data_IF_962719385649
#
_entry.id   IF_962719385649
#
_cell.length_a   1.000
_cell.length_b   1.000
_cell.length_c   1.000
_cell.angle_alpha   90.00
_cell.angle_beta   90.00
_cell.angle_gamma   90.00
#
_symmetry.space_group_name_H-M   'P 1'
#
loop_
_entity.id
_entity.type
_entity.pdbx_description
1 polymer ?
#
# COMPACT_ATOMS: atom_id res chain seq x y z
N UNK A 1 12.97 -17.07 18.18
CA UNK A 1 14.06 -15.84 18.29
C UNK A 1 12.70 -14.52 17.80
N UNK A 2 12.36 -13.76 19.13
CA UNK A 2 10.71 -12.86 19.11
C UNK A 2 11.71 -11.25 18.33
N UNK A 3 12.98 -11.03 17.82
CA UNK A 3 13.24 -9.76 17.81
C UNK A 3 13.64 -9.77 16.22
N UNK A 4 14.03 -10.94 15.60
CA UNK A 4 13.77 -10.77 14.29
C UNK A 4 12.46 -10.38 13.04
N UNK A 5 11.28 -11.37 13.96
CA UNK A 5 10.26 -11.01 13.83
C UNK A 5 9.71 -9.89 14.25
N UNK A 6 9.81 -9.47 15.27
CA UNK A 6 9.81 -7.59 15.36
C UNK A 6 10.49 -6.70 14.46
N UNK A 7 11.48 -7.34 13.97
CA UNK A 7 11.90 -6.30 13.05
C UNK A 7 11.24 -6.16 11.87
N UNK A 8 11.06 -7.61 11.15
CA UNK A 8 10.41 -7.82 9.99
C UNK A 8 9.44 -6.75 10.27
N UNK A 9 8.43 -7.78 11.31
CA UNK A 9 7.14 -6.91 11.11
C UNK A 9 7.15 -5.31 11.36
N UNK A 10 8.46 -4.52 12.00
CA UNK A 10 8.45 -2.80 11.97
C UNK A 10 8.91 -2.38 10.50
N UNK A 11 9.26 -3.38 9.97
CA UNK A 11 9.97 -3.13 8.16
C UNK A 11 8.69 -3.53 7.48
N UNK A 12 8.20 -4.44 7.55
CA UNK A 12 7.10 -4.72 6.44
C UNK A 12 6.06 -4.09 7.88
N UNK A 13 5.04 -2.92 7.25
CA UNK A 13 4.16 -2.40 7.56
C UNK A 13 2.83 -3.60 7.70
N UNK A 14 3.31 -5.24 7.70
CA UNK A 14 1.99 -6.15 7.83
C UNK A 14 1.51 -6.04 9.49
N UNK A 15 1.28 -5.16 10.19
CA UNK A 15 -0.39 -5.15 10.46
C UNK A 15 -1.54 -4.61 9.80
N UNK A 16 -1.74 -4.43 8.79
CA UNK A 16 -2.85 -4.51 7.97
C UNK A 16 -3.52 -5.49 8.26
N UNK A 17 -4.72 -6.08 8.94
CA UNK A 17 -5.26 -6.91 8.70
C UNK A 17 -5.88 -7.10 7.45
N UNK A 18 -5.85 -7.90 6.50
CA UNK A 18 -6.08 -8.40 4.93
C UNK A 18 -7.81 -8.06 5.15
N UNK A 19 -8.72 -8.28 6.12
CA UNK A 19 -9.91 -8.40 6.65
C UNK A 19 -9.99 -7.14 8.14
N UNK A 20 -10.30 -5.57 7.57
CA UNK A 20 -10.32 -4.82 8.81
C UNK A 20 -11.47 -5.12 9.51
N UNK A 21 -11.63 -4.70 10.95
CA UNK A 21 -12.61 -4.99 11.51
C UNK A 21 -13.91 -4.52 11.15
N UNK A 22 -14.63 -5.03 11.06
CA UNK A 22 -16.02 -4.78 10.56
C UNK A 22 -16.77 -3.65 10.97
N UNK A 23 -16.14 -3.09 10.83
CA UNK A 23 -16.54 -1.18 11.15
C UNK A 23 -16.82 -0.33 9.84
N UNK A 24 -17.55 -0.30 9.01
CA UNK A 24 -17.91 0.33 7.51
C UNK A 24 -16.60 1.26 7.41
N UNK A 25 -15.65 0.55 6.51
CA UNK A 25 -14.80 1.05 5.84
C UNK A 25 -15.22 2.31 4.59
N UNK A 26 -15.26 3.49 5.37
CA UNK A 26 -15.16 4.66 3.68
C UNK A 26 -14.59 4.15 2.59
N UNK A 27 -15.16 4.49 1.14
CA UNK A 27 -14.68 4.43 -0.09
C UNK A 27 -13.07 5.69 -0.04
N UNK A 28 -13.38 6.86 0.74
CA UNK A 28 -12.22 7.68 0.74
C UNK A 28 -11.08 7.10 1.86
N UNK A 29 -11.42 6.29 2.82
CA UNK A 29 -10.47 5.91 3.91
C UNK A 29 -9.48 4.62 2.79
N UNK A 30 -10.53 3.92 2.00
CA UNK A 30 -9.59 3.00 0.82
C UNK A 30 -8.49 3.42 0.15
N UNK A 31 -9.26 4.99 -0.44
CA UNK A 31 -8.07 5.34 -1.30
C UNK A 31 -6.95 6.01 -0.94
N UNK A 32 -7.02 6.75 0.36
CA UNK A 32 -6.06 7.31 1.33
C UNK A 32 -5.08 5.93 1.50
N UNK A 33 -5.44 5.12 1.87
CA UNK A 33 -4.80 3.86 2.36
C UNK A 33 -4.06 3.45 1.28
N UNK A 34 -4.64 3.50 -0.22
CA UNK A 34 -3.98 3.03 -0.94
C UNK A 34 -2.94 4.19 -1.70
N UNK A 35 -2.96 5.32 -1.36
CA UNK A 35 -2.39 6.70 -1.42
C UNK A 35 -1.36 6.44 -0.38
N UNK A 36 -1.33 6.12 0.68
CA UNK A 36 -0.18 6.16 1.45
C UNK A 36 0.52 4.88 1.42
N UNK A 37 0.01 3.72 0.75
CA UNK A 37 0.66 2.23 0.24
C UNK A 37 2.30 3.25 -0.83
N UNK A 38 1.50 3.53 -1.57
CA UNK A 38 2.17 4.42 -2.93
C UNK A 38 3.30 4.85 -2.55
N UNK A 39 3.02 5.54 -1.53
CA UNK A 39 4.15 6.99 -0.99
C UNK A 39 4.99 5.94 -0.08
N UNK A 40 4.35 4.84 0.36
CA UNK A 40 5.51 4.10 1.18
C UNK A 40 6.94 3.34 0.33
N UNK A 41 5.92 2.72 -0.67
CA UNK A 41 6.78 1.92 -1.62
C UNK A 41 8.02 2.95 -2.32
N UNK A 42 7.68 4.12 -2.58
CA UNK A 42 8.71 5.22 -2.96
C UNK A 42 9.70 5.70 -2.30
N UNK A 43 9.24 5.45 -0.88
CA UNK A 43 10.14 5.59 0.01
C UNK A 43 10.97 4.29 0.42
N UNK A 44 10.82 3.24 0.31
CA UNK A 44 11.62 2.04 0.32
C UNK A 44 12.70 2.38 -0.88
N UNK A 45 12.12 2.38 -2.28
CA UNK A 45 12.33 3.10 -3.32
C UNK A 45 13.77 4.34 -3.14
N UNK A 46 13.77 4.76 -2.43
CA UNK A 46 14.62 5.96 -2.20
C UNK A 46 15.46 5.78 -1.27
N UNK A 47 15.21 4.87 -0.03
CA UNK A 47 16.35 4.26 0.62
C UNK A 47 16.83 2.92 0.25
N UNK A 48 16.42 2.31 -0.95
CA UNK A 48 16.79 1.16 -1.47
C UNK A 48 18.27 0.94 -1.74
N UNK A 49 19.57 0.73 -1.12
CA UNK A 49 21.02 0.75 -1.87
C UNK A 49 21.32 -0.40 -2.25
N UNK A 50 20.33 -1.53 -1.72
CA UNK A 50 21.10 -3.41 -2.41
C UNK A 50 20.00 -3.64 -3.65
N UNK A 51 20.92 -3.90 -4.61
CA UNK A 51 20.09 -4.20 -6.41
C UNK A 51 19.01 -4.81 -5.52
N UNK A 52 18.86 -5.78 -4.71
CA UNK A 52 17.57 -6.89 -4.62
C UNK A 52 16.58 -6.01 -4.11
N UNK A 53 16.90 -5.48 -3.22
CA UNK A 53 15.79 -4.07 -2.82
C UNK A 53 14.89 -3.44 -3.55
N UNK A 54 16.21 -2.56 -4.60
CA UNK A 54 15.49 -1.87 -5.30
C UNK A 54 14.55 -2.53 -6.38
N UNK A 55 15.39 -3.94 -7.04
CA UNK A 55 13.89 -4.62 -7.72
C UNK A 55 12.60 -4.98 -6.96
N UNK A 56 12.88 -4.88 -5.93
CA UNK A 56 11.48 -5.45 -4.75
C UNK A 56 10.66 -4.20 -5.24
N UNK A 57 11.35 -2.63 -4.66
CA UNK A 57 10.65 -1.27 -4.57
C UNK A 57 9.81 -1.25 -5.90
N UNK A 58 10.70 -1.26 -7.15
CA UNK A 58 9.88 -1.05 -8.36
C UNK A 58 8.45 -1.60 -8.46
N UNK A 59 8.75 -3.52 -8.16
CA UNK A 59 7.67 -3.94 -8.47
C UNK A 59 6.48 -3.78 -7.31
N UNK A 60 6.71 -3.17 -6.28
CA UNK A 60 5.61 -2.61 -5.61
C UNK A 60 5.15 -1.72 -5.51
N UNK A 61 5.68 -0.15 -5.98
CA UNK A 61 5.31 0.64 -6.54
C UNK A 61 4.78 0.71 -7.63
N UNK A 62 5.32 -0.81 -8.55
CA UNK A 62 4.16 -0.70 -9.76
C UNK A 62 3.07 -1.32 -9.39
N UNK A 63 2.75 -2.00 -8.20
CA UNK A 63 1.69 -2.76 -8.25
C UNK A 63 0.74 -2.13 -6.94
N UNK A 64 1.35 -0.71 -6.16
CA UNK A 64 0.76 -0.08 -5.56
C UNK A 64 -0.24 1.23 -6.41
N UNK A 65 0.38 1.91 -7.53
CA UNK A 65 0.02 2.96 -8.54
C UNK A 65 -0.88 2.20 -9.09
N UNK A 66 -0.97 0.41 -9.71
CA UNK A 66 -2.11 0.13 -10.42
C UNK A 66 -3.42 0.21 -9.44
N UNK A 67 -3.08 -0.77 -8.57
CA UNK A 67 -4.20 -0.75 -7.13
C UNK A 67 -4.80 1.01 -7.17
N UNK A 68 -3.97 2.13 -6.63
CA UNK A 68 -4.57 3.20 -6.47
C UNK A 68 -5.33 3.92 -7.77
N UNK A 69 -4.54 3.48 -9.17
CA UNK A 69 -5.48 4.06 -9.94
C UNK A 69 -6.74 3.70 -10.50
N UNK A 70 -7.05 2.44 -9.75
CA UNK A 70 -7.98 1.49 -10.58
C UNK A 70 -9.29 2.35 -9.43
N UNK A 71 -8.62 2.04 -8.12
CA UNK A 71 -9.69 2.12 -7.54
C UNK A 71 -10.00 3.94 -7.55
N UNK A 72 -9.48 5.23 -7.76
CA UNK A 72 -9.49 6.16 -8.71
C UNK A 72 -10.59 6.50 -9.56
N UNK A 73 -10.38 5.64 -10.60
CA UNK A 73 -11.19 5.50 -11.56
C UNK A 73 -12.61 4.77 -11.58
N UNK A 74 -12.71 3.78 -10.54
CA UNK A 74 -13.76 3.10 -9.79
C UNK A 74 -14.90 4.56 -8.72
N UNK A 75 -13.97 5.39 -8.63
CA UNK A 75 -14.68 6.23 -7.33
C UNK A 75 -15.32 7.66 -8.00
N UNK A 76 -15.11 7.67 -9.81
CA UNK A 76 -15.06 8.91 -10.78
C UNK A 76 -16.41 8.03 -10.86
N UNK A 77 -16.27 6.84 -11.59
CA UNK A 77 -17.61 6.08 -12.36
C UNK A 77 -18.47 5.70 -11.80
N UNK A 78 -18.70 6.19 -10.30
CA UNK A 78 -19.49 5.94 -9.55
C UNK A 78 -19.94 7.36 -9.07
N UNK A 79 -19.44 8.57 -8.88
CA UNK A 79 -19.62 9.43 -9.01
C UNK A 79 -20.39 9.86 -9.99
N UNK A 80 -20.13 9.53 -11.32
CA UNK A 80 -20.66 10.33 -12.59
C UNK A 80 -22.39 9.41 -12.79
N UNK A 81 -22.78 8.69 -12.19
CA UNK A 81 -23.72 7.71 -12.15
C UNK A 81 -25.27 8.14 -11.06
N UNK A 82 -24.74 8.82 -10.41
CA UNK A 82 -25.59 9.43 -8.85
C UNK A 82 -26.06 10.83 -9.38
#
# INVERSE_FOLDING_TARGET
MKLVKKIIETITGENLPLNPPQGQITKEQILDQAKREWEAAQNIFNEATEKDLVDYAIFEMQATERRYMHLLKKNAEESERN
#
